data_IF_537428896919
#
_entry.id   IF_537428896919
#
_cell.length_a   1.000
_cell.length_b   1.000
_cell.length_c   1.000
_cell.angle_alpha   90.00
_cell.angle_beta   90.00
_cell.angle_gamma   90.00
#
_symmetry.space_group_name_H-M   'P 1'
#
loop_
_entity.id
_entity.type
_entity.pdbx_description
1 polymer ?
#
# COMPACT_ATOMS: atom_id res chain seq x y z
N UNK A 1 7.51 -20.42 -18.87
CA UNK A 1 6.45 -19.62 -19.77
C UNK A 1 7.35 -18.83 -20.55
N UNK A 2 7.00 -18.64 -22.39
CA UNK A 2 8.18 -17.17 -22.44
C UNK A 2 7.32 -15.85 -22.10
N UNK A 3 8.19 -15.34 -22.08
CA UNK A 3 7.70 -13.41 -21.36
C UNK A 3 7.12 -12.91 -21.87
N UNK A 4 5.99 -12.35 -21.01
CA UNK A 4 4.88 -11.77 -21.97
C UNK A 4 5.45 -10.46 -22.64
N UNK A 5 5.04 -9.89 -24.00
CA UNK A 5 5.57 -8.83 -24.60
C UNK A 5 4.12 -7.81 -24.90
N UNK A 6 4.98 -6.57 -24.91
CA UNK A 6 4.12 -5.36 -25.62
C UNK A 6 3.61 -5.50 -26.84
N UNK A 7 2.14 -5.31 -26.82
CA UNK A 7 1.66 -5.28 -28.58
C UNK A 7 2.72 -3.77 -29.39
N UNK A 8 2.98 -4.55 -30.72
CA UNK A 8 3.42 -3.35 -31.57
C UNK A 8 2.61 -1.94 -32.01
N UNK A 9 2.92 -0.84 -31.40
CA UNK A 9 3.01 -0.11 -32.06
C UNK A 9 3.37 0.77 -33.06
N UNK A 10 2.12 1.56 -33.73
CA UNK A 10 1.80 2.31 -34.68
C UNK A 10 1.50 3.58 -34.61
N UNK A 11 2.15 4.29 -36.13
CA UNK A 11 1.58 5.61 -35.93
C UNK A 11 1.11 5.54 -37.58
N UNK A 12 0.12 6.40 -38.25
CA UNK A 12 -0.19 6.54 -39.54
C UNK A 12 0.60 7.72 -39.89
N UNK A 13 1.22 7.70 -40.60
CA UNK A 13 1.96 9.02 -41.12
C UNK A 13 1.08 9.53 -42.19
N UNK A 14 1.15 11.02 -42.66
CA UNK A 14 0.63 11.58 -43.64
C UNK A 14 0.50 11.24 -45.09
N UNK A 15 1.15 10.61 -45.65
CA UNK A 15 1.17 9.55 -46.79
C UNK A 15 0.51 8.21 -46.84
N UNK A 16 -0.64 8.55 -45.56
CA UNK A 16 -1.36 7.28 -45.77
C UNK A 16 -0.41 5.80 -44.98
N UNK A 17 0.82 5.57 -44.44
CA UNK A 17 2.16 4.29 -44.31
C UNK A 17 1.65 4.67 -42.92
N UNK A 18 1.44 3.12 -42.24
CA UNK A 18 1.59 2.56 -40.72
C UNK A 18 2.90 2.38 -40.45
N UNK A 19 3.42 2.86 -39.78
CA UNK A 19 5.07 2.74 -39.58
C UNK A 19 4.86 2.45 -37.83
N UNK A 20 5.78 1.92 -37.54
CA UNK A 20 6.50 1.53 -35.71
C UNK A 20 6.94 2.67 -35.24
N UNK A 21 6.08 2.72 -34.18
CA UNK A 21 6.09 4.35 -33.27
C UNK A 21 6.01 3.81 -31.87
N UNK A 22 7.39 4.15 -31.03
CA UNK A 22 6.73 3.80 -29.69
C UNK A 22 6.17 4.77 -29.13
N UNK A 23 5.37 6.03 -29.66
CA UNK A 23 4.47 6.42 -29.22
C UNK A 23 3.11 6.35 -29.63
N UNK A 24 3.33 5.39 -30.62
CA UNK A 24 1.85 5.38 -31.49
C UNK A 24 0.82 5.23 -30.68
N UNK A 25 -0.22 5.71 -30.95
CA UNK A 25 -1.69 5.12 -30.31
C UNK A 25 -2.77 3.78 -31.01
N UNK A 26 -2.07 3.81 -32.21
CA UNK A 26 -2.52 2.55 -32.95
C UNK A 26 -1.80 1.05 -32.66
N UNK A 27 -1.96 0.10 -32.21
CA UNK A 27 -1.69 -0.97 -31.79
C UNK A 27 -2.17 -2.10 -33.09
N UNK A 28 -1.01 -3.07 -33.35
CA UNK A 28 -1.38 -3.78 -34.65
C UNK A 28 -1.80 -5.24 -33.74
N UNK A 29 -3.29 -5.93 -33.71
CA UNK A 29 -3.09 -7.33 -33.11
C UNK A 29 -2.92 -8.25 -34.79
N UNK A 30 -1.60 -8.86 -34.60
CA UNK A 30 -1.24 -9.57 -36.06
C UNK A 30 -1.88 -10.91 -35.55
N UNK A 31 -2.55 -11.44 -34.55
CA UNK A 31 -3.73 -12.81 -34.54
C UNK A 31 -4.76 -12.40 -35.03
N UNK A 32 -5.54 -11.57 -35.34
CA UNK A 32 -6.88 -11.08 -35.68
C UNK A 32 -6.77 -10.22 -36.85
N UNK A 33 -5.15 -9.86 -37.05
CA UNK A 33 -5.02 -8.80 -38.17
C UNK A 33 -5.58 -7.57 -38.40
N UNK A 34 -5.95 -7.06 -37.66
CA UNK A 34 -6.86 -5.86 -37.06
C UNK A 34 -5.71 -4.89 -35.95
N UNK A 35 -5.99 -3.46 -36.35
CA UNK A 35 -5.56 -3.04 -35.23
C UNK A 35 -6.43 -2.41 -34.11
N UNK A 36 -5.47 -2.12 -33.07
CA UNK A 36 -6.65 -1.39 -31.87
C UNK A 36 -6.55 -0.06 -31.89
N UNK A 37 -7.08 1.10 -32.09
CA UNK A 37 -6.78 2.42 -31.61
C UNK A 37 -7.43 3.29 -30.17
N UNK A 38 -6.78 3.02 -29.89
CA UNK A 38 -6.13 3.89 -28.38
C UNK A 38 -6.15 5.50 -28.24
N UNK A 39 -6.33 5.93 -29.75
CA UNK A 39 -5.95 7.51 -29.83
C UNK A 39 -7.44 8.80 -28.96
N UNK A 40 -8.26 7.54 -28.94
CA UNK A 40 -9.22 8.74 -27.73
C UNK A 40 -8.99 7.88 -26.35
N UNK A 41 -7.95 7.76 -25.88
CA UNK A 41 -7.67 7.41 -24.28
C UNK A 41 -6.64 8.57 -24.23
N UNK A 42 -7.29 8.97 -23.06
CA UNK A 42 -6.16 10.41 -22.49
C UNK A 42 -5.66 9.76 -20.94
N UNK A 43 -4.34 10.26 -20.33
CA UNK A 43 -3.99 9.97 -19.21
C UNK A 43 -4.23 11.22 -18.74
N UNK A 44 -4.92 11.46 -17.56
CA UNK A 44 -5.07 12.69 -16.56
C UNK A 44 -4.55 13.32 -15.86
N UNK A 45 -4.03 11.99 -14.82
CA UNK A 45 -3.11 12.26 -13.61
C UNK A 45 -2.29 10.91 -13.60
N UNK A 46 -1.33 11.14 -13.44
CA UNK A 46 -0.25 9.74 -13.01
C UNK A 46 0.59 10.71 -11.12
N UNK A 47 0.13 10.02 -10.35
CA UNK A 47 1.04 10.74 -9.16
C UNK A 47 0.23 9.82 -8.05
N UNK A 48 1.08 10.72 -6.84
CA UNK A 48 0.71 9.82 -5.33
C UNK A 48 -0.79 10.35 -5.07
N UNK A 49 -1.72 9.08 -4.87
CA UNK A 49 -3.19 9.70 -3.95
C UNK A 49 -3.04 9.71 -2.20
N UNK A 50 -2.06 8.71 -1.63
CA UNK A 50 -2.13 8.45 -0.26
C UNK A 50 -0.94 8.18 -0.12
N UNK A 51 -0.18 9.07 1.08
CA UNK A 51 1.05 8.72 1.69
C UNK A 51 0.57 8.15 3.30
N UNK A 52 1.05 7.27 3.70
CA UNK A 52 1.05 6.49 4.78
C UNK A 52 2.43 6.39 5.74
N UNK A 53 2.94 7.54 6.35
CA UNK A 53 4.50 7.24 6.88
C UNK A 53 4.17 7.07 8.59
N UNK A 54 4.87 5.95 9.13
CA UNK A 54 4.90 5.39 10.01
C UNK A 54 5.87 6.04 10.92
N UNK A 55 5.68 5.97 12.47
CA UNK A 55 6.63 6.16 13.18
C UNK A 55 6.74 5.41 14.42
N UNK A 56 7.96 5.07 15.07
CA UNK A 56 8.26 4.58 15.89
C UNK A 56 8.17 5.58 17.44
N UNK A 57 8.28 5.15 18.26
CA UNK A 57 8.39 5.80 19.72
C UNK A 57 7.34 5.54 20.36
N UNK A 58 7.65 6.03 21.65
CA UNK A 58 6.25 5.79 23.02
C UNK A 58 6.03 7.28 23.33
N UNK A 59 4.44 7.25 23.46
CA UNK A 59 3.78 8.60 23.76
C UNK A 59 3.57 9.30 24.66
N UNK A 60 3.99 10.75 24.35
CA UNK A 60 4.00 11.42 25.44
C UNK A 60 2.65 11.75 26.23
N UNK A 61 2.92 11.50 27.95
CA UNK A 61 1.57 11.29 28.79
C UNK A 61 1.25 12.58 28.24
N UNK A 62 1.46 13.98 28.24
CA UNK A 62 0.22 14.88 26.96
C UNK A 62 -0.31 15.29 26.25
N UNK A 63 -0.36 14.10 25.23
CA UNK A 63 -0.56 13.97 24.04
C UNK A 63 -1.86 13.26 24.34
N UNK A 64 -1.65 12.46 25.72
CA UNK A 64 -3.13 11.37 25.70
C UNK A 64 -4.33 12.08 26.58
N UNK A 65 -3.24 13.50 27.08
CA UNK A 65 -4.51 14.15 27.74
C UNK A 65 -5.01 14.92 27.24
N UNK A 66 -4.56 15.40 25.51
CA UNK A 66 -5.44 15.72 24.42
C UNK A 66 -7.14 15.22 24.46
N UNK A 67 -6.97 14.06 24.26
CA UNK A 67 -7.77 12.67 24.09
C UNK A 67 -9.21 12.92 25.56
N UNK A 68 -8.62 13.28 26.17
CA UNK A 68 -9.53 13.56 27.61
C UNK A 68 -10.14 14.71 27.68
N UNK A 69 -9.98 15.90 27.27
CA UNK A 69 -10.50 17.24 26.86
C UNK A 69 -12.37 16.90 26.56
N UNK A 70 -13.24 18.08 26.65
CA UNK A 70 -14.39 17.53 26.76
C UNK A 70 -14.63 18.32 24.79
N UNK A 71 -13.58 19.35 24.52
CA UNK A 71 -13.61 20.11 23.52
C UNK A 71 -13.46 19.00 22.36
N UNK A 72 -13.71 19.54 20.78
CA UNK A 72 -14.05 18.39 19.72
C UNK A 72 -12.57 19.02 19.23
N UNK A 73 -12.25 20.15 19.18
CA UNK A 73 -10.95 21.14 18.71
C UNK A 73 -10.14 21.01 19.65
N UNK A 74 -8.77 21.01 19.79
CA UNK A 74 -7.52 20.71 20.14
C UNK A 74 -6.73 21.38 19.89
N UNK A 75 -5.75 22.47 20.41
CA UNK A 75 -4.66 22.71 19.71
C UNK A 75 -3.31 22.15 19.97
N UNK A 76 -2.48 21.63 19.03
CA UNK A 76 -1.35 20.46 18.85
C UNK A 76 -0.17 21.31 18.09
N UNK A 77 1.06 21.43 18.48
CA UNK A 77 1.94 21.46 17.90
C UNK A 77 2.32 22.66 16.76
N UNK A 78 1.03 23.42 17.38
CA UNK A 78 0.90 25.02 16.67
C UNK A 78 -0.24 24.90 15.97
N UNK A 79 -0.68 23.99 15.29
CA UNK A 79 -1.96 23.74 14.34
C UNK A 79 -3.22 23.32 15.16
N UNK A 80 -4.80 23.68 14.57
CA UNK A 80 -5.56 23.10 15.26
C UNK A 80 -5.93 22.13 14.65
N UNK A 81 -6.68 21.16 15.30
CA UNK A 81 -7.11 19.89 14.91
C UNK A 81 -8.42 18.75 15.58
N UNK A 82 -9.36 18.40 14.99
CA UNK A 82 -10.51 17.90 15.02
C UNK A 82 -9.82 16.59 15.56
N UNK A 83 -9.74 16.12 17.08
CA UNK A 83 -9.62 14.81 17.50
C UNK A 83 -11.13 13.88 17.75
N UNK A 84 -10.32 12.38 17.64
CA UNK A 84 -11.65 11.92 17.71
C UNK A 84 -10.74 10.01 18.07
N UNK A 85 -11.86 9.17 18.34
CA UNK A 85 -11.91 7.97 18.39
C UNK A 85 -11.91 7.21 16.76
N UNK A 86 -10.87 6.19 16.74
CA UNK A 86 -10.86 5.84 15.73
C UNK A 86 -11.37 3.93 16.23
N UNK A 87 -11.76 2.98 15.26
CA UNK A 87 -11.98 1.50 15.21
C UNK A 87 -10.74 0.83 15.10
N UNK A 88 -10.80 -0.31 15.43
CA UNK A 88 -10.00 -1.53 16.17
C UNK A 88 -9.26 -1.76 14.11
N UNK A 89 -10.26 -1.66 12.84
CA UNK A 89 -9.69 -1.52 11.81
C UNK A 89 -8.92 -1.01 11.24
N UNK A 90 -8.61 0.26 11.74
CA UNK A 90 -7.32 1.51 11.59
C UNK A 90 -6.19 0.84 12.44
N UNK A 91 -6.14 -0.10 13.32
CA UNK A 91 -5.51 -0.60 13.73
C UNK A 91 -4.71 0.83 15.20
N UNK A 92 -5.14 1.67 15.08
CA UNK A 92 -5.18 3.01 16.24
C UNK A 92 -6.10 2.73 16.79
N UNK A 93 -6.11 3.69 18.27
CA UNK A 93 -7.42 3.87 19.14
C UNK A 93 -7.60 5.46 18.71
N UNK A 94 -6.95 6.70 18.71
CA UNK A 94 -6.92 8.20 18.76
C UNK A 94 -6.95 8.57 17.08
N UNK A 95 -7.50 9.55 16.43
CA UNK A 95 -7.26 10.60 15.57
C UNK A 95 -7.17 12.14 16.39
N UNK A 96 -5.80 12.47 15.03
CA UNK A 96 -6.41 14.38 15.21
C UNK A 96 -6.46 14.48 13.71
N UNK A 97 -7.03 15.52 13.14
CA UNK A 97 -7.70 15.02 11.72
C UNK A 97 -7.68 16.90 11.55
N UNK A 98 -6.72 17.30 10.45
CA UNK A 98 -6.77 18.73 9.58
C UNK A 98 -7.22 18.31 8.44
N UNK A 99 -8.39 18.86 7.86
CA UNK A 99 -8.85 18.17 7.15
C UNK A 99 -8.09 19.47 5.75
N UNK A 100 -7.88 20.62 6.38
CA UNK A 100 -7.30 21.74 5.29
C UNK A 100 -6.05 21.60 4.87
N UNK A 101 -5.03 21.31 6.21
CA UNK A 101 -3.91 20.81 5.77
C UNK A 101 -3.71 19.42 5.04
N UNK A 102 -4.72 18.34 5.08
CA UNK A 102 -4.92 17.36 4.50
C UNK A 102 -3.99 16.63 5.18
N UNK A 103 -4.23 16.29 6.33
CA UNK A 103 -3.44 15.72 7.31
C UNK A 103 -4.42 14.90 8.04
N UNK A 104 -3.75 13.52 8.30
CA UNK A 104 -4.37 12.97 9.74
C UNK A 104 -3.36 12.17 10.48
N UNK A 105 -3.63 12.39 11.86
CA UNK A 105 -2.50 11.41 12.64
C UNK A 105 -3.37 10.11 13.55
N UNK A 106 -3.04 9.03 13.10
CA UNK A 106 -3.53 7.93 13.86
C UNK A 106 -2.51 7.59 14.81
N UNK A 107 -2.97 7.66 16.34
CA UNK A 107 -1.96 7.51 17.61
C UNK A 107 -2.83 6.71 18.15
N UNK A 108 -1.80 5.80 19.13
CA UNK A 108 -1.98 4.77 19.83
C UNK A 108 -2.12 3.48 19.41
N UNK A 109 -1.14 2.39 18.42
CA UNK A 109 -1.58 1.58 18.30
C UNK A 109 -2.46 0.57 19.32
N UNK A 110 -3.63 -0.71 18.47
CA UNK A 110 -3.92 -1.04 19.67
C UNK A 110 -3.27 -2.33 20.30
N UNK A 111 -1.85 -2.82 19.07
CA UNK A 111 -1.42 -4.03 19.67
C UNK A 111 0.03 -3.81 20.80
N UNK A 112 0.38 -2.80 20.83
CA UNK A 112 1.54 -2.22 21.59
C UNK A 112 0.65 -1.27 22.52
N UNK A 113 1.79 -1.93 24.26
CA UNK A 113 0.90 -0.93 25.21
C UNK A 113 1.47 0.40 25.11
N UNK A 114 1.14 1.48 26.07
CA UNK A 114 1.99 3.33 25.90
C UNK A 114 2.64 3.23 26.38
N UNK A 115 3.40 2.09 27.29
CA UNK A 115 4.94 2.66 28.44
C UNK A 115 6.03 1.97 27.81
N UNK A 116 5.35 1.16 26.46
CA UNK A 116 6.52 0.76 25.44
C UNK A 116 6.91 1.35 24.39
N UNK A 117 8.26 1.26 23.62
CA UNK A 117 8.44 1.84 22.17
C UNK A 117 7.67 0.92 21.40
N UNK A 118 7.19 1.51 20.25
CA UNK A 118 6.77 1.04 18.92
C UNK A 118 5.88 1.98 17.89
N UNK A 119 5.65 1.26 17.21
CA UNK A 119 4.90 2.08 15.96
C UNK A 119 3.10 2.50 16.86
N UNK A 120 3.31 3.81 17.55
CA UNK A 120 2.23 4.76 17.94
C UNK A 120 1.66 5.59 17.15
N UNK A 121 2.36 6.27 15.79
CA UNK A 121 1.97 7.07 15.42
C UNK A 121 2.54 6.51 13.57
N UNK A 122 0.97 6.99 12.82
CA UNK A 122 0.52 6.65 11.15
C UNK A 122 0.52 7.97 11.09
N UNK A 123 1.07 9.05 10.20
CA UNK A 123 0.35 9.85 9.46
C UNK A 123 -0.74 9.03 8.02
N UNK A 124 -1.78 9.75 7.76
CA UNK A 124 -2.14 9.63 6.54
C UNK A 124 -2.57 11.13 5.91
N UNK A 125 -1.85 11.26 4.52
CA UNK A 125 -1.77 12.23 3.99
C UNK A 125 -2.29 12.50 2.74
N UNK A 126 -3.19 13.40 2.68
CA UNK A 126 -4.82 12.98 1.37
C UNK A 126 -3.73 14.05 -0.27
N UNK A 127 -4.64 13.71 -0.79
CA UNK A 127 -3.83 13.81 -2.79
C UNK A 127 -3.70 15.22 -2.62
N UNK A 128 -5.00 15.89 -1.75
CA UNK A 128 -4.34 17.75 -2.31
C UNK A 128 -3.02 18.00 -1.26
N UNK A 129 -2.49 17.58 -0.25
CA UNK A 129 -1.92 17.89 0.72
C UNK A 129 -0.19 17.66 -0.56
N UNK A 130 -0.89 16.29 -1.08
CA UNK A 130 0.66 16.00 -2.02
C UNK A 130 1.02 16.54 -3.41
N UNK A 131 -0.04 17.27 -4.12
CA UNK A 131 -0.03 17.81 -5.05
C UNK A 131 0.65 19.19 -5.31
N UNK A 132 1.65 19.17 -6.17
CA UNK A 132 2.56 20.30 -6.07
C UNK A 132 3.21 20.63 -4.60
N UNK A 133 3.42 19.82 -3.72
CA UNK A 133 4.19 20.05 -2.73
C UNK A 133 5.53 19.40 -2.70
N UNK A 134 6.69 19.98 -1.96
CA UNK A 134 7.99 19.77 -1.85
C UNK A 134 8.13 18.40 -1.02
N UNK A 135 8.24 17.50 -1.48
CA UNK A 135 8.33 16.09 -0.48
C UNK A 135 9.14 16.26 0.75
N UNK A 136 10.10 17.33 0.62
CA UNK A 136 11.36 17.31 1.86
C UNK A 136 10.45 18.26 2.62
N UNK A 137 9.93 19.26 2.46
CA UNK A 137 8.83 20.42 3.40
C UNK A 137 7.60 19.47 4.26
N UNK A 138 7.11 18.80 3.55
CA UNK A 138 5.77 17.53 4.09
C UNK A 138 6.81 16.64 4.64
N UNK A 139 8.01 16.03 4.58
CA UNK A 139 8.64 15.35 5.28
C UNK A 139 9.08 15.80 6.67
N UNK A 140 9.47 17.17 6.98
CA UNK A 140 9.67 17.74 7.88
C UNK A 140 8.85 18.45 8.52
N UNK A 141 7.68 18.20 8.36
CA UNK A 141 6.45 18.71 8.64
C UNK A 141 5.78 17.51 9.66
N UNK A 142 5.73 16.43 8.88
CA UNK A 142 5.51 14.92 9.77
C UNK A 142 6.87 14.68 10.58
N UNK A 143 8.31 14.63 10.74
CA UNK A 143 8.95 14.84 11.56
C UNK A 143 8.73 15.10 12.59
N UNK A 144 8.63 16.89 12.61
CA UNK A 144 8.10 17.96 13.46
C UNK A 144 7.27 17.45 14.12
N UNK A 145 5.66 17.27 13.41
CA UNK A 145 4.58 16.54 14.46
C UNK A 145 5.24 15.19 15.08
N UNK A 146 5.72 14.07 14.64
CA UNK A 146 6.23 12.79 15.35
C UNK A 146 6.90 13.32 16.29
N UNK A 147 7.77 14.42 16.43
CA UNK A 147 8.67 14.72 17.48
C UNK A 147 7.81 15.36 18.56
N UNK A 148 6.88 16.05 17.98
CA UNK A 148 6.12 16.55 19.33
C UNK A 148 5.26 15.69 19.56
N UNK A 149 4.89 14.78 19.16
CA UNK A 149 4.34 13.20 19.78
C UNK A 149 4.99 12.66 20.35
N UNK A 150 5.83 12.10 19.94
CA UNK A 150 6.92 10.81 20.39
C UNK A 150 8.00 11.33 20.78
N UNK A 151 8.71 10.39 22.40
CA UNK A 151 9.52 10.26 22.68
C UNK A 151 10.17 8.96 22.08
N UNK A 152 11.48 9.49 21.84
CA UNK A 152 12.19 8.15 21.24
C UNK A 152 12.17 8.23 19.71
N UNK A 153 11.75 9.22 19.21
CA UNK A 153 10.99 9.06 17.65
C UNK A 153 11.74 8.62 16.73
N UNK A 154 11.71 7.48 16.11
CA UNK A 154 12.36 6.87 14.83
C UNK A 154 11.38 6.53 13.54
N UNK A 155 12.04 7.66 12.67
CA UNK A 155 11.19 7.14 11.46
C UNK A 155 10.97 5.21 10.95
N UNK A 156 9.71 4.85 10.40
CA UNK A 156 9.65 4.10 10.16
C UNK A 156 9.02 4.20 8.80
N UNK A 157 9.04 2.77 8.51
CA UNK A 157 8.58 2.55 6.53
C UNK A 157 7.16 3.10 6.54
N UNK A 158 7.32 3.95 5.30
CA UNK A 158 6.33 4.63 4.69
C UNK A 158 5.12 3.34 4.03
N UNK A 159 3.96 3.85 3.60
CA UNK A 159 2.88 3.26 2.92
C UNK A 159 2.88 4.23 1.44
N UNK A 160 2.36 4.12 0.24
CA UNK A 160 2.10 4.79 -0.74
C UNK A 160 1.04 4.25 -1.99
N UNK A 161 0.20 4.74 -1.95
CA UNK A 161 -0.53 4.74 -3.06
C UNK A 161 -0.37 5.63 -4.72
N UNK A 162 -0.02 4.71 -5.65
CA UNK A 162 0.01 5.30 -7.02
C UNK A 162 -1.23 5.32 -7.98
N UNK A 163 -1.51 6.56 -8.37
CA UNK A 163 -3.06 6.24 -8.71
C UNK A 163 -2.96 7.21 -10.67
N UNK A 164 -3.10 6.08 -11.36
CA UNK A 164 -3.63 6.84 -12.87
C UNK A 164 -5.02 6.97 -13.48
N UNK A 165 -5.05 8.21 -13.63
CA UNK A 165 -6.87 8.39 -14.08
C UNK A 165 -6.77 9.07 -15.46
N UNK A 166 -7.55 8.14 -15.90
CA UNK A 166 -7.63 7.85 -17.67
C UNK A 166 -9.54 8.15 -18.01
N UNK A 167 -9.61 9.19 -19.27
CA UNK A 167 -10.59 9.01 -19.80
C UNK A 167 -10.52 8.43 -21.35
N UNK A 168 -11.96 7.94 -21.70
CA UNK A 168 -11.64 6.99 -23.29
C UNK A 168 -10.92 5.61 -22.77
N UNK A 169 -11.25 5.05 -22.17
CA UNK A 169 -10.83 3.95 -21.69
C UNK A 169 -12.22 3.13 -20.49
N UNK A 170 -12.62 1.85 -20.16
CA UNK A 170 -13.21 1.41 -19.64
C UNK A 170 -12.98 0.19 -19.12
N UNK A 171 -13.14 -0.60 -17.95
CA UNK A 171 -12.82 -2.09 -17.85
C UNK A 171 -13.56 -2.85 -18.47
N UNK A 172 -12.96 -3.56 -19.48
CA UNK A 172 -13.52 -4.32 -20.14
C UNK A 172 -14.73 -5.60 -19.00
N UNK A 173 -15.47 -6.12 -19.08
CA UNK A 173 -16.10 -7.05 -18.51
C UNK A 173 -15.59 -8.02 -18.23
N UNK A 174 -14.99 -8.68 -18.73
CA UNK A 174 -14.16 -10.16 -18.80
C UNK A 174 -12.14 -9.57 -17.97
N UNK A 175 -12.13 -8.08 -17.51
CA UNK A 175 -11.30 -7.81 -16.73
C UNK A 175 -10.96 -8.42 -16.14
N UNK A 176 -11.45 -9.60 -15.03
CA UNK A 176 -11.36 -10.37 -13.60
C UNK A 176 -10.37 -11.54 -14.80
N UNK A 177 -11.17 -11.92 -15.67
CA UNK A 177 -10.32 -13.76 -16.43
C UNK A 177 -9.26 -13.20 -16.96
N UNK A 178 -9.00 -11.77 -17.41
CA UNK A 178 -7.67 -11.62 -18.28
C UNK A 178 -6.64 -10.95 -17.25
N UNK A 179 -6.87 -10.51 -15.69
CA UNK A 179 -6.07 -10.13 -14.94
C UNK A 179 -5.25 -11.00 -14.25
N UNK A 180 -3.96 -11.42 -14.43
CA UNK A 180 -3.23 -12.16 -14.25
C UNK A 180 -2.18 -11.34 -13.19
N UNK A 181 -2.32 -11.98 -11.98
CA UNK A 181 -1.27 -11.45 -10.56
C UNK A 181 -0.65 -12.74 -9.71
N UNK A 182 0.48 -12.21 -9.16
CA UNK A 182 0.86 -13.55 -7.98
C UNK A 182 0.02 -13.76 -7.02
N UNK A 183 -1.39 -12.79 -6.58
CA UNK A 183 -2.10 -13.55 -5.63
C UNK A 183 -3.10 -14.20 -5.96
N UNK A 184 -3.85 -15.17 -5.68
CA UNK A 184 -5.36 -15.36 -6.32
C UNK A 184 -6.69 -14.64 -6.24
N UNK A 185 -6.03 -13.86 -5.10
CA UNK A 185 -7.03 -12.87 -4.19
C UNK A 185 -7.34 -12.06 -5.33
N UNK A 186 -8.75 -11.95 -6.12
CA UNK A 186 -9.45 -11.31 -6.59
C UNK A 186 -10.81 -11.16 -5.84
N UNK A 187 -11.05 -10.06 -5.75
CA UNK A 187 -12.93 -9.34 -5.25
C UNK A 187 -13.31 -8.47 -6.16
N UNK A 188 -14.55 -9.15 -6.73
CA UNK A 188 -15.73 -8.26 -7.54
C UNK A 188 -16.74 -7.45 -6.55
N UNK A 189 -16.83 -6.26 -6.20
CA UNK A 189 -17.48 -6.04 -5.39
C UNK A 189 -18.72 -5.13 -6.57
N UNK A 190 -20.09 -6.13 -5.79
CA UNK A 190 -21.19 -5.72 -6.62
C UNK A 190 -22.22 -5.50 -5.68
N UNK A 191 -23.18 -4.51 -5.79
CA UNK A 191 -23.92 -3.69 -4.91
C UNK A 191 -23.08 -3.49 -3.21
N UNK A 192 -24.15 -2.76 -2.15
CA UNK A 192 -24.08 -2.23 -0.92
C UNK A 192 -23.88 -3.42 0.05
N UNK A 193 -22.82 -3.88 0.16
CA UNK A 193 -22.84 -5.17 1.23
C UNK A 193 -22.08 -4.52 2.44
N UNK A 194 -21.57 -3.82 2.33
CA UNK A 194 -20.65 -3.24 3.27
C UNK A 194 -20.48 -1.75 3.50
N UNK A 195 -20.88 -0.98 3.96
CA UNK A 195 -19.74 0.38 4.68
C UNK A 195 -19.27 0.14 5.76
N UNK A 196 -17.99 0.20 5.20
CA UNK A 196 -16.74 0.00 6.04
C UNK A 196 -16.10 1.91 6.13
N UNK A 197 -16.61 2.46 7.50
CA UNK A 197 -16.00 3.76 7.94
C UNK A 197 -14.72 3.94 7.94
N UNK A 198 -13.76 3.48 7.19
CA UNK A 198 -12.32 3.38 7.99
C UNK A 198 -12.03 3.86 6.31
N UNK A 199 -11.66 4.88 5.97
CA UNK A 199 -10.98 5.47 4.61
C UNK A 199 -11.05 5.35 3.41
N UNK A 200 -11.99 6.32 3.19
CA UNK A 200 -12.60 6.22 1.47
C UNK A 200 -12.32 5.12 0.69
N UNK A 201 -13.84 4.53 0.44
CA UNK A 201 -13.89 3.67 -0.22
C UNK A 201 -15.82 3.90 -0.46
N UNK A 202 -15.98 4.51 -1.43
CA UNK A 202 -17.91 4.77 -1.33
C UNK A 202 -18.14 3.79 -2.39
N UNK A 203 -19.05 2.98 -1.73
CA UNK A 203 -19.68 1.94 -2.07
C UNK A 203 -20.72 1.65 -3.58
N UNK A 204 -20.98 1.93 -4.82
CA UNK A 204 -21.97 1.74 -5.54
C UNK A 204 -21.82 0.71 -6.55
N UNK A 205 -22.95 0.10 -6.93
CA UNK A 205 -23.03 -0.67 -8.07
C UNK A 205 -22.80 -1.85 -8.37
N UNK A 206 -22.96 -2.44 -9.53
CA UNK A 206 -22.06 -3.90 -10.22
C UNK A 206 -21.31 -3.65 -11.03
N UNK A 207 -19.69 -3.74 -11.22
CA UNK A 207 -19.01 -3.83 -12.18
C UNK A 207 -18.47 -2.30 -11.91
N UNK A 208 -18.07 -1.57 -10.81
CA UNK A 208 -17.59 0.05 -10.71
C UNK A 208 -16.19 -0.01 -9.84
N UNK A 209 -16.10 -1.06 -8.96
CA UNK A 209 -14.74 -1.66 -8.45
C UNK A 209 -14.28 -2.72 -8.42
N UNK A 210 -12.82 -2.59 -8.87
CA UNK A 210 -12.19 -3.88 -9.11
C UNK A 210 -11.19 -4.29 -8.41
N UNK A 211 -10.98 -5.53 -8.06
CA UNK A 211 -9.63 -5.71 -6.86
C UNK A 211 -8.54 -6.81 -6.46
N UNK A 212 -7.27 -6.15 -7.18
CA UNK A 212 -6.57 -7.37 -7.47
C UNK A 212 -5.32 -7.38 -6.45
N UNK A 213 -5.17 -8.97 -5.31
CA UNK A 213 -3.76 -8.13 -4.67
C UNK A 213 -4.25 -7.95 -3.09
N UNK A 214 -3.65 -8.22 -2.23
CA UNK A 214 -3.84 -7.66 -1.16
C UNK A 214 -3.62 -6.52 -0.41
N UNK A 215 -4.32 -5.75 0.47
CA UNK A 215 -4.33 -5.04 1.20
C UNK A 215 -2.82 -5.20 2.07
N UNK A 216 -2.70 -5.74 2.43
CA UNK A 216 -1.24 -6.28 3.35
C UNK A 216 -0.14 -6.31 2.43
N UNK A 217 -0.26 -6.09 1.03
CA UNK A 217 0.94 -6.42 0.14
C UNK A 217 1.21 -5.30 -0.79
N UNK A 218 0.72 -5.72 -1.82
CA UNK A 218 0.33 -4.88 -2.95
C UNK A 218 -1.22 -5.39 -3.87
N UNK A 219 -2.00 -4.29 -3.80
CA UNK A 219 -2.93 -4.12 -4.37
C UNK A 219 -3.52 -3.50 -5.80
N UNK A 220 -3.69 -3.87 -6.47
CA UNK A 220 -4.56 -2.51 -7.61
C UNK A 220 -6.20 -2.70 -7.06
N UNK A 221 -6.33 -1.22 -7.38
CA UNK A 221 -8.20 -1.05 -7.98
C UNK A 221 -8.09 -0.30 -8.87
N UNK A 222 -9.16 -1.05 -9.36
CA UNK A 222 -9.68 -0.06 -10.57
C UNK A 222 -11.51 0.43 -10.78
N UNK A 223 -11.49 1.48 -10.74
CA UNK A 223 -12.94 2.16 -10.24
C UNK A 223 -13.37 3.60 -10.99
N UNK A 224 -14.66 3.85 -11.07
CA UNK A 224 -15.04 4.86 -11.66
C UNK A 224 -14.62 5.94 -10.54
N UNK A 225 -13.93 6.71 -11.27
CA UNK A 225 -13.45 7.90 -9.80
C UNK A 225 -14.45 9.40 -10.12
N UNK A 226 -15.22 9.05 -11.24
CA UNK A 226 -16.03 10.40 -11.51
C UNK A 226 -17.27 10.62 -10.46
N UNK A 227 -17.97 8.97 -10.35
CA UNK A 227 -18.98 8.52 -9.43
C UNK A 227 -18.45 8.32 -8.28
N UNK A 228 -17.63 7.81 -7.72
CA UNK A 228 -16.83 8.37 -6.09
C UNK A 228 -16.40 9.36 -5.97
N UNK A 229 -15.77 10.77 -6.78
CA UNK A 229 -15.67 12.04 -6.17
C UNK A 229 -16.98 12.74 -6.09
N UNK A 230 -18.10 12.11 -7.29
CA UNK A 230 -19.18 12.51 -6.69
C UNK A 230 -20.12 12.62 -5.62
N UNK A 231 -20.14 10.93 -5.65
CA UNK A 231 -20.80 10.59 -4.05
C UNK A 231 -19.61 11.26 -2.76
N UNK A 232 -18.64 11.57 -3.08
CA UNK A 232 -17.83 12.42 -1.76
C UNK A 232 -17.79 14.02 -1.71
N UNK A 233 -18.70 14.49 -2.06
CA UNK A 233 -18.56 15.92 -2.84
C UNK A 233 -17.13 16.36 -2.93
N UNK A 234 -16.57 15.67 -3.94
CA UNK A 234 -15.19 16.20 -4.31
C UNK A 234 -14.79 16.49 -5.89
N UNK A 235 -15.81 16.36 -6.66
CA UNK A 235 -15.64 16.26 -7.99
C UNK A 235 -15.18 17.85 -8.23
N UNK A 236 -15.57 18.84 -7.93
CA UNK A 236 -14.86 19.87 -8.76
C UNK A 236 -13.51 20.05 -8.37
N UNK A 237 -13.08 19.36 -7.36
CA UNK A 237 -11.55 19.63 -7.03
C UNK A 237 -10.87 18.74 -8.28
N UNK A 238 -11.77 17.40 -8.00
CA UNK A 238 -10.78 16.31 -9.17
C UNK A 238 -11.29 16.52 -10.42
N UNK A 239 -12.19 17.44 -10.96
CA UNK A 239 -11.96 18.20 -12.01
C UNK A 239 -11.05 19.66 -12.31
N UNK A 240 -10.77 20.30 -11.39
CA UNK A 240 -9.63 20.80 -11.14
C UNK A 240 -8.04 20.12 -12.09
N UNK A 241 -7.73 19.46 -11.07
CA UNK A 241 -6.92 18.46 -10.55
C UNK A 241 -6.57 17.57 -12.49
N UNK A 242 -7.97 17.33 -12.79
CA UNK A 242 -8.15 16.56 -13.53
C UNK A 242 -7.75 17.39 -15.38
N UNK A 243 -8.08 19.09 -15.40
CA UNK A 243 -8.22 19.97 -16.02
C UNK A 243 -6.87 20.48 -16.20
N UNK A 244 -6.12 20.27 -15.04
CA UNK A 244 -4.24 20.78 -15.23
C UNK A 244 -3.68 20.01 -16.36
N UNK A 245 -2.45 20.60 -17.29
CA UNK A 245 -2.22 20.61 -18.38
C UNK A 245 -0.85 19.55 -18.17
N UNK A 246 -0.66 18.90 -17.09
CA UNK A 246 0.08 17.74 -16.49
C UNK A 246 -0.32 16.66 -17.37
N UNK A 247 -1.30 15.92 -17.29
CA UNK A 247 -1.59 14.76 -17.63
C UNK A 247 -1.53 14.31 -18.72
N UNK A 248 -1.68 14.33 -20.38
CA UNK A 248 -1.50 14.08 -21.15
C UNK A 248 -0.33 13.88 -21.89
N UNK A 249 0.47 12.80 -22.11
CA UNK A 249 1.37 12.62 -22.37
C UNK A 249 1.58 12.31 -24.02
N UNK A 250 0.74 12.62 -24.54
CA UNK A 250 0.36 12.82 -25.95
C UNK A 250 -0.23 14.12 -26.90
N UNK A 251 -0.18 15.14 -25.71
CA UNK A 251 -1.02 16.20 -26.66
C UNK A 251 0.26 17.79 -26.75
N UNK A 252 -0.35 17.91 -27.68
CA UNK A 252 0.40 19.25 -27.87
C UNK A 252 0.50 20.75 -27.20
N UNK A 253 -0.45 20.82 -26.02
CA UNK A 253 -0.78 21.66 -25.27
C UNK A 253 -2.08 22.43 -24.84
N UNK A 254 -3.19 21.35 -25.35
CA UNK A 254 -4.71 21.59 -25.16
C UNK A 254 -4.63 20.79 -23.88
N UNK A 255 -5.74 20.97 -22.57
CA UNK A 255 -6.38 20.26 -21.51
C UNK A 255 -7.11 19.03 -22.23
N UNK A 256 -6.20 17.72 -22.00
CA UNK A 256 -6.98 16.34 -22.37
C UNK A 256 -8.26 15.93 -21.39
N UNK A 257 -8.28 16.88 -20.27
CA UNK A 257 -9.59 16.44 -19.48
C UNK A 257 -11.23 16.88 -20.00
N UNK A 258 -11.88 16.16 -20.20
CA UNK A 258 -13.68 16.41 -20.94
C UNK A 258 -14.06 16.23 -19.62
N UNK A 259 -15.41 16.99 -19.29
CA UNK A 259 -15.62 16.94 -18.17
C UNK A 259 -17.44 16.62 -18.50
N UNK A 260 -17.21 16.41 -19.86
CA UNK A 260 -18.73 15.15 -20.32
C UNK A 260 -18.29 13.56 -20.19
N UNK A 261 -17.15 13.27 -20.04
CA UNK A 261 -16.63 11.42 -20.30
C UNK A 261 -16.47 11.36 -18.78
N UNK A 262 -16.77 10.22 -17.84
CA UNK A 262 -15.80 9.65 -16.85
C UNK A 262 -14.94 9.43 -16.79
N UNK A 263 -13.87 9.77 -15.44
CA UNK A 263 -12.59 9.13 -15.43
C UNK A 263 -12.78 7.89 -14.90
N UNK A 264 -11.80 6.90 -15.19
CA UNK A 264 -11.21 5.73 -14.57
C UNK A 264 -10.08 5.67 -13.90
N UNK A 265 -10.06 5.42 -12.56
CA UNK A 265 -8.90 5.51 -11.87
C UNK A 265 -8.22 4.07 -12.18
N UNK A 266 -7.59 3.78 -12.13
CA UNK A 266 -6.18 2.52 -11.62
C UNK A 266 -5.18 3.09 -10.35
N UNK A 267 -5.30 2.49 -9.20
CA UNK A 267 -4.52 3.12 -8.00
C UNK A 267 -3.82 1.58 -7.67
N UNK A 268 -2.85 1.67 -7.53
CA UNK A 268 -1.62 0.79 -6.99
C UNK A 268 -1.27 1.05 -5.52
N UNK A 269 -1.94 0.09 -4.73
CA UNK A 269 -1.56 0.36 -3.05
C UNK A 269 -0.57 -0.52 -2.81
N UNK A 270 0.35 -0.02 -2.23
CA UNK A 270 2.01 -0.41 -1.76
C UNK A 270 1.80 -0.35 -0.16
N UNK A 271 1.74 -1.58 0.72
CA UNK A 271 1.59 -1.60 1.81
C UNK A 271 3.21 -1.08 1.98
N UNK A 272 3.17 -0.97 2.80
CA UNK A 272 4.74 -0.43 4.12
C UNK A 272 5.52 -1.47 4.19
N UNK A 273 5.22 -2.93 3.99
CA UNK A 273 6.17 -4.10 3.97
C UNK A 273 6.36 -4.47 2.68
N UNK A 274 5.50 -3.85 1.62
CA UNK A 274 6.49 -4.03 -0.13
C UNK A 274 7.19 -2.98 -0.17
N UNK A 275 7.26 -1.66 0.17
CA UNK A 275 7.95 -0.32 0.41
C UNK A 275 9.50 -1.27 0.97
N UNK A 276 9.52 -1.53 2.39
CA UNK A 276 10.41 -1.93 2.78
C UNK A 276 11.33 -2.78 2.24
N UNK A 277 10.44 -4.06 1.51
CA UNK A 277 11.37 -4.90 0.69
C UNK A 277 11.42 -4.04 -0.58
N UNK A 278 11.11 -3.31 -1.24
CA UNK A 278 11.45 -2.66 -2.19
C UNK A 278 12.80 -1.97 -2.07
N UNK A 279 13.06 -1.15 -0.70
CA UNK A 279 14.05 0.17 -0.06
C UNK A 279 15.18 -0.99 -0.28
N UNK A 280 15.17 -2.31 0.43
CA UNK A 280 16.36 -3.02 1.00
C UNK A 280 16.61 -3.96 -0.07
N UNK A 281 15.69 -3.99 -1.18
CA UNK A 281 16.14 -4.98 -2.28
C UNK A 281 16.74 -4.05 -3.45
N UNK A 282 16.50 -3.05 -4.10
CA UNK A 282 17.05 -2.18 -5.38
C UNK A 282 18.04 -1.77 -4.56
N UNK A 283 18.95 -1.30 -6.00
CA UNK A 283 20.01 -1.10 -5.88
C UNK A 283 20.40 0.22 -7.13
N UNK A 284 21.18 1.05 -6.13
CA UNK A 284 21.65 2.32 -7.37
C UNK A 284 23.32 1.77 -8.51
N UNK A 285 22.64 2.37 -9.27
CA UNK A 285 24.25 1.91 -10.29
C UNK A 285 25.63 2.14 -9.14
N UNK A 286 25.55 2.61 -8.10
CA UNK A 286 27.04 2.09 -7.21
C UNK A 286 26.83 1.17 -6.75
N UNK A 287 25.71 0.13 -6.84
CA UNK A 287 25.82 -0.95 -5.62
C UNK A 287 24.94 -0.77 -4.84
N UNK A 288 24.91 -0.06 -3.95
CA UNK A 288 24.30 0.54 -3.34
C UNK A 288 22.46 1.06 -2.56
N UNK A 289 22.10 -0.15 -2.01
CA UNK A 289 20.67 -0.22 -1.67
C UNK A 289 20.23 0.78 -1.57
N UNK A 290 18.72 1.37 -1.71
CA UNK A 290 18.34 2.57 -1.76
C UNK A 290 18.10 3.06 -0.11
N UNK A 291 17.54 1.90 0.42
CA UNK A 291 17.41 2.11 2.28
C UNK A 291 16.35 3.12 2.92
N UNK A 292 15.92 3.89 1.74
CA UNK A 292 14.87 4.98 2.01
C UNK A 292 13.64 4.23 2.87
N UNK A 293 13.37 5.08 4.31
CA UNK A 293 12.22 4.81 5.17
C UNK A 293 11.41 5.65 5.28
N UNK A 294 11.72 7.13 4.65
CA UNK A 294 10.50 8.23 5.06
C UNK A 294 9.76 8.64 2.96
N UNK A 295 9.40 9.17 2.78
CA UNK A 295 8.44 9.69 2.02
C UNK A 295 8.77 9.98 1.19
N UNK A 296 9.89 11.20 1.45
CA UNK A 296 10.88 12.32 0.49
C UNK A 296 12.25 11.26 0.16
N UNK A 297 12.66 10.47 0.84
CA UNK A 297 13.61 9.13 -0.17
C UNK A 297 12.34 8.16 -1.16
N UNK A 298 11.53 8.02 -1.14
CA UNK A 298 10.92 6.96 -1.66
C UNK A 298 10.80 8.36 -3.38
N UNK A 299 10.35 8.92 -3.44
CA UNK A 299 10.06 10.18 -4.27
C UNK A 299 10.65 9.62 -6.10
N UNK A 300 12.05 10.35 -5.65
CA UNK A 300 12.91 9.59 -6.54
C UNK A 300 12.74 8.48 -7.39
N UNK A 301 11.93 7.23 -6.66
CA UNK A 301 11.78 6.25 -7.25
C UNK A 301 10.58 5.72 -7.65
N UNK A 302 9.51 6.68 -7.66
CA UNK A 302 7.88 6.29 -7.61
C UNK A 302 7.70 5.84 -9.07
N UNK A 303 8.38 6.30 -9.67
CA UNK A 303 8.25 5.65 -11.26
C UNK A 303 8.50 4.32 -11.47
N UNK A 304 9.71 3.83 -11.02
CA UNK A 304 10.09 2.36 -10.77
C UNK A 304 9.15 1.73 -9.83
N UNK A 305 8.55 1.83 -8.92
CA UNK A 305 7.77 1.64 -8.12
C UNK A 305 6.21 1.60 -9.44
N UNK A 306 5.48 2.10 -10.14
CA UNK A 306 4.28 2.18 -10.88
C UNK A 306 4.97 1.16 -11.88
N UNK A 307 6.46 0.96 -12.95
CA UNK A 307 6.66 0.13 -13.87
C UNK A 307 6.35 -1.39 -12.98
N UNK A 308 6.89 -1.52 -11.46
CA UNK A 308 7.26 -2.57 -10.61
C UNK A 308 5.60 -3.41 -10.46
N UNK A 309 4.50 -2.60 -10.04
CA UNK A 309 3.24 -2.90 -10.30
C UNK A 309 2.32 -3.59 -11.36
N UNK A 310 2.62 -2.29 -12.51
CA UNK A 310 2.01 -3.01 -13.58
C UNK A 310 2.58 -4.19 -14.50
N UNK A 311 4.18 -4.52 -13.75
CA UNK A 311 4.90 -5.93 -14.30
C UNK A 311 3.91 -6.92 -13.16
N UNK A 312 3.55 -6.92 -11.86
CA UNK A 312 3.09 -8.04 -11.44
C UNK A 312 1.11 -7.85 -11.45
N UNK A 313 0.46 -6.78 -11.83
CA UNK A 313 -1.16 -7.35 -12.28
C UNK A 313 -0.29 -7.26 -13.78
N UNK A 314 -1.04 -7.88 -14.57
CA UNK A 314 -0.71 -7.97 -16.18
C UNK A 314 -2.07 -8.25 -16.49
N UNK A 315 -2.83 -7.35 -17.49
CA UNK A 315 -3.87 -7.44 -18.15
C UNK A 315 -3.52 -8.19 -19.42
N UNK A 316 -3.67 -9.14 -19.71
CA UNK A 316 -4.16 -10.07 -21.47
C UNK A 316 -4.34 -10.22 -22.13
N UNK A 317 -4.00 -10.04 -23.31
CA UNK A 317 -5.10 -9.87 -24.30
C UNK A 317 -5.39 -11.64 -25.16
N UNK A 318 -4.32 -12.26 -24.64
CA UNK A 318 -4.08 -13.48 -25.02
C UNK A 318 -2.75 -14.21 -24.13
N UNK A 319 -2.91 -15.27 -24.89
CA UNK A 319 -1.83 -15.92 -23.44
C UNK A 319 -0.40 -15.61 -23.44
N UNK A 320 0.06 -15.02 -24.07
CA UNK A 320 1.57 -14.06 -24.14
C UNK A 320 1.73 -13.02 -24.49
N UNK A 321 0.28 -12.35 -24.80
CA UNK A 321 0.41 -10.71 -25.08
C UNK A 321 -0.23 -9.93 -24.04
N UNK A 322 0.14 -8.57 -23.73
CA UNK A 322 -0.50 -7.73 -22.83
C UNK A 322 -1.39 -7.01 -23.49
N UNK A 323 -2.41 -6.61 -22.86
CA UNK A 323 -3.42 -5.61 -23.67
C UNK A 323 -3.30 -4.36 -24.51
N UNK A 324 -3.04 -3.95 -25.33
CA UNK A 324 -2.77 -2.69 -25.51
C UNK A 324 -2.95 -1.81 -24.72
N UNK A 325 -4.30 -1.61 -23.77
CA UNK A 325 -3.92 -0.04 -22.93
C UNK A 325 -3.52 -0.56 -21.63
N UNK A 326 -2.68 -1.59 -21.13
CA UNK A 326 -2.01 -1.96 -20.79
C UNK A 326 -0.42 -1.17 -20.99
N UNK A 327 -0.39 -1.56 -22.01
CA UNK A 327 1.11 -1.49 -22.69
C UNK A 327 1.40 0.13 -22.61
N UNK A 328 0.13 0.82 -23.05
CA UNK A 328 0.01 2.33 -23.18
C UNK A 328 0.35 2.66 -21.67
N UNK A 329 -0.21 2.02 -20.33
CA UNK A 329 -0.14 2.94 -19.17
C UNK A 329 1.21 2.49 -18.47
N UNK A 330 1.83 1.20 -19.38
CA UNK A 330 3.04 0.39 -18.85
C UNK A 330 4.43 1.90 -19.10
N UNK A 331 4.07 1.77 -20.35
CA UNK A 331 4.89 2.75 -20.96
C UNK A 331 5.28 4.72 -21.52
N UNK A 332 3.57 5.19 -21.54
CA UNK A 332 3.74 6.32 -21.38
C UNK A 332 3.21 7.64 -20.36
N UNK A 333 2.86 6.25 -18.94
CA UNK A 333 2.40 6.74 -17.52
C UNK A 333 3.35 7.72 -16.93
N UNK A 334 3.66 8.73 -16.53
CA UNK A 334 4.56 9.44 -15.91
C UNK A 334 4.31 9.63 -14.86
N UNK A 335 5.26 9.17 -13.49
CA UNK A 335 4.36 9.52 -12.12
C UNK A 335 4.75 11.28 -11.72
N UNK A 336 4.04 11.99 -11.16
CA UNK A 336 3.70 13.12 -11.29
C UNK A 336 4.32 13.68 -9.91
N UNK A 337 6.07 13.98 -9.61
CA UNK A 337 6.01 14.54 -8.24
C UNK A 337 7.23 15.60 -8.48
N UNK A 338 7.19 16.50 -7.09
CA UNK A 338 8.24 17.11 -7.37
C UNK A 338 9.59 16.64 -7.15
N UNK A 339 10.21 15.60 -7.46
CA UNK A 339 11.39 14.85 -7.15
C UNK A 339 11.83 14.30 -9.06
N UNK A 340 13.36 14.59 -8.88
CA UNK A 340 14.30 13.70 -9.74
C UNK A 340 14.11 12.03 -9.83
N UNK A 341 13.32 11.89 -11.31
CA UNK A 341 13.54 10.67 -11.21
C UNK A 341 15.05 9.69 -11.32
N UNK A 342 15.15 8.96 -10.50
CA UNK A 342 16.11 8.15 -10.46
C UNK A 342 16.30 6.91 -11.60
N UNK A 343 15.18 6.96 -11.90
CA UNK A 343 15.04 5.59 -13.10
C UNK A 343 15.56 4.57 -13.47
N UNK A 344 16.90 5.83 -14.96
CA UNK A 344 17.60 4.88 -15.41
C UNK A 344 19.01 4.73 -14.38
N UNK A 345 19.37 5.29 -13.24
CA UNK A 345 20.42 4.90 -12.05
C UNK A 345 20.01 3.69 -11.15
N UNK A 346 19.05 3.00 -11.34
CA UNK A 346 18.50 2.10 -10.61
C UNK A 346 17.97 1.01 -10.65
N UNK A 347 18.55 -0.34 -9.99
CA UNK A 347 17.74 -1.53 -10.32
C UNK A 347 16.75 -1.88 -9.43
N UNK A 348 15.61 -1.90 -9.99
CA UNK A 348 14.25 -2.06 -8.82
C UNK A 348 14.24 -3.32 -8.83
N UNK A 349 14.02 -4.22 -7.66
CA UNK A 349 13.85 -5.50 -7.27
C UNK A 349 12.98 -5.83 -5.93
N UNK A 350 12.64 -6.42 -5.65
CA UNK A 350 12.51 -6.75 -3.62
C UNK A 350 12.99 -7.74 -3.40
N UNK A 351 13.67 -7.16 -2.08
CA UNK A 351 14.07 -8.31 -1.03
C UNK A 351 12.94 -8.90 -0.44
N UNK A 352 13.54 -10.38 -0.41
CA UNK A 352 12.83 -11.53 0.43
C UNK A 352 13.39 -11.76 1.25
N UNK A 353 13.11 -11.89 2.52
CA UNK A 353 13.55 -12.12 3.78
C UNK A 353 13.94 -13.78 3.02
N UNK A 354 15.02 -14.40 3.32
CA UNK A 354 15.00 -15.33 2.99
C UNK A 354 15.00 -16.67 4.61
N UNK A 355 14.90 -17.71 4.31
CA UNK A 355 14.92 -18.54 5.65
C UNK A 355 15.94 -18.44 6.84
N UNK A 356 17.35 -17.85 6.50
CA UNK A 356 18.42 -17.44 6.93
C UNK A 356 18.03 -15.74 7.74
N UNK A 357 17.04 -15.21 8.04
CA UNK A 357 16.67 -14.21 8.49
C UNK A 357 15.77 -13.98 9.86
N UNK A 358 15.87 -15.42 9.94
CA UNK A 358 14.58 -16.21 10.93
C UNK A 358 14.53 -15.00 12.14
N UNK A 359 13.54 -14.51 12.21
CA UNK A 359 12.94 -13.33 13.37
C UNK A 359 12.48 -13.88 14.46
N UNK A 360 12.09 -15.32 14.25
CA UNK A 360 11.76 -16.23 15.46
C UNK A 360 10.43 -16.05 15.87
N UNK A 361 9.76 -15.28 15.30
CA UNK A 361 8.03 -14.97 15.26
C UNK A 361 7.37 -16.14 14.83
N UNK A 362 7.87 -17.20 14.10
CA UNK A 362 7.40 -18.44 14.12
C UNK A 362 7.62 -19.26 15.32
N UNK A 363 8.49 -19.13 16.02
CA UNK A 363 8.48 -20.12 17.15
C UNK A 363 7.83 -19.81 18.28
N UNK A 364 7.62 -18.30 18.19
CA UNK A 364 6.55 -17.53 19.12
C UNK A 364 5.10 -18.29 19.18
N UNK A 365 4.51 -18.02 17.95
CA UNK A 365 3.23 -18.25 17.00
C UNK A 365 3.35 -20.13 17.56
N UNK A 366 4.16 -20.74 17.06
CA UNK A 366 3.73 -22.17 17.14
C UNK A 366 3.79 -22.32 18.63
N UNK A 367 4.65 -22.08 19.66
CA UNK A 367 4.56 -22.06 21.18
C UNK A 367 3.22 -21.75 21.80
N UNK A 368 2.75 -20.33 21.22
CA UNK A 368 1.09 -19.95 21.36
C UNK A 368 0.66 -21.02 21.17
N UNK A 369 0.56 -21.76 19.93
CA UNK A 369 -0.73 -22.62 19.48
C UNK A 369 -0.22 -23.94 20.27
N UNK A 370 0.75 -24.42 20.60
CA UNK A 370 0.77 -25.91 21.18
C UNK A 370 0.69 -25.84 22.13
N UNK A 371 1.25 -25.15 23.10
CA UNK A 371 0.35 -24.53 24.60
C UNK A 371 -0.90 -24.54 24.54
N UNK A 372 -1.92 -23.80 23.23
CA UNK A 372 -3.13 -24.11 23.32
C UNK A 372 -4.13 -25.89 22.89
N UNK A 373 -3.18 -26.19 22.26
CA UNK A 373 -3.76 -27.38 22.04
C UNK A 373 -3.32 -28.69 23.66
N UNK A 374 -2.22 -28.24 23.90
CA UNK A 374 -2.17 -28.69 25.22
C UNK A 374 -3.21 -28.72 26.23
N UNK A 375 -3.14 -27.45 26.90
CA UNK A 375 -4.72 -26.93 27.51
C UNK A 375 -6.12 -27.92 26.98
N UNK A 376 -6.10 -28.12 25.91
CA UNK A 376 -7.30 -28.48 25.51
C UNK A 376 -7.41 -29.88 25.72
N UNK A 377 -6.54 -30.44 25.49
CA UNK A 377 -6.09 -32.35 25.85
C UNK A 377 -5.84 -32.29 27.47
N UNK A 378 -5.49 -31.60 28.07
CA UNK A 378 -5.62 -31.56 29.82
C UNK A 378 -4.01 -32.11 29.91
N UNK A 379 -3.38 -32.02 28.47
CA UNK A 379 -1.84 -32.90 28.88
C UNK A 379 -1.11 -32.49 29.80
N UNK A 380 -0.48 -33.40 30.70
CA UNK A 380 0.70 -33.05 31.89
C UNK A 380 1.53 -31.87 30.54
N UNK A 381 2.17 -30.81 31.66
CA UNK A 381 3.05 -29.73 30.75
C UNK A 381 4.09 -30.42 30.49
N UNK A 382 4.25 -31.42 31.97
CA UNK A 382 6.14 -32.47 31.63
C UNK A 382 6.35 -33.00 30.56
N UNK A 383 4.96 -33.97 30.35
CA UNK A 383 4.76 -34.43 28.81
C UNK A 383 4.87 -34.02 27.62
N UNK A 384 4.06 -32.84 27.87
CA UNK A 384 4.01 -31.74 26.53
C UNK A 384 5.60 -31.35 26.25
N UNK A 385 6.60 -30.94 27.31
CA UNK A 385 7.64 -30.73 26.81
C UNK A 385 8.57 -31.89 26.39
N UNK A 386 8.06 -32.75 27.04
CA UNK A 386 9.22 -33.74 26.63
C UNK A 386 8.48 -34.64 24.62
N UNK A 387 7.01 -34.20 24.64
CA UNK A 387 6.78 -34.14 23.63
C UNK A 387 6.93 -33.24 22.23
N UNK A 388 7.29 -32.10 23.19
CA UNK A 388 7.61 -31.38 22.06
C UNK A 388 9.09 -31.09 21.87
N UNK A 389 9.98 -31.69 22.50
CA UNK A 389 10.98 -31.98 22.63
C UNK A 389 11.55 -33.24 21.07
N UNK A 390 10.54 -34.06 20.59
CA UNK A 390 10.46 -34.75 20.24
C UNK A 390 10.61 -34.29 18.21
N UNK A 391 10.15 -33.06 18.31
CA UNK A 391 9.67 -32.26 17.34
C UNK A 391 11.12 -32.44 16.54
N UNK A 392 11.24 -32.85 15.13
CA UNK A 392 13.11 -32.23 15.12
C UNK A 392 13.52 -30.97 14.65
N UNK A 393 12.09 -30.54 14.49
CA UNK A 393 12.64 -28.46 14.30
C UNK A 393 12.79 -28.33 16.12
N UNK A 394 12.92 -28.86 17.19
CA UNK A 394 12.56 -28.48 18.53
C UNK A 394 13.65 -27.04 18.75
N UNK A 395 15.06 -27.60 18.56
CA UNK A 395 16.05 -26.65 18.66
C UNK A 395 15.84 -25.65 18.29
N UNK A 396 15.38 -25.64 17.10
CA UNK A 396 14.73 -24.04 16.30
C UNK A 396 14.26 -22.95 17.48
N UNK A 397 13.09 -23.71 18.24
CA UNK A 397 12.44 -23.23 19.08
C UNK A 397 13.70 -22.87 20.47
N UNK A 398 14.21 -23.54 20.74
CA UNK A 398 15.17 -23.39 21.90
C UNK A 398 16.08 -22.49 21.77
N UNK A 399 17.03 -22.26 20.25
CA UNK A 399 17.95 -21.51 19.93
C UNK A 399 17.40 -20.01 20.19
N UNK A 400 16.07 -19.72 19.66
CA UNK A 400 15.60 -18.79 19.46
C UNK A 400 14.76 -17.50 20.90
N UNK A 401 15.33 -19.08 21.83
CA UNK A 401 14.31 -18.08 23.42
C UNK A 401 15.73 -18.21 23.92
N UNK A 402 16.93 -18.58 23.81
CA UNK A 402 18.14 -18.35 24.53
C UNK A 402 19.22 -17.73 23.81
N UNK A 403 18.47 -16.95 22.40
CA UNK A 403 18.84 -16.09 21.86
C UNK A 403 18.35 -14.13 22.16
N UNK A 404 17.32 -14.81 23.20
CA UNK A 404 16.46 -13.87 24.21
C UNK A 404 17.08 -13.91 25.14
N UNK A 405 18.23 -14.66 25.82
CA UNK A 405 18.41 -14.80 27.30
C UNK A 405 17.68 -15.74 28.36
N UNK A 406 16.78 -16.46 27.49
CA UNK A 406 16.34 -17.84 28.62
C UNK A 406 17.18 -18.61 28.75
N UNK A 407 17.31 -19.36 29.75
CA UNK A 407 17.42 -20.82 29.82
C UNK A 407 16.25 -21.52 29.48
N UNK A 408 16.93 -22.74 29.14
CA UNK A 408 15.96 -24.09 29.34
C UNK A 408 15.00 -24.39 30.19
N UNK A 409 15.26 -23.84 31.57
CA UNK A 409 14.40 -23.50 32.84
C UNK A 409 13.46 -22.62 32.51
N UNK A 410 14.12 -21.33 31.92
CA UNK A 410 12.94 -20.58 32.11
C UNK A 410 12.18 -20.37 30.92
N UNK A 411 12.38 -21.19 29.42
CA UNK A 411 12.01 -21.77 28.70
C UNK A 411 10.65 -22.61 29.12
N UNK A 412 10.92 -23.53 29.99
CA UNK A 412 10.15 -24.57 30.62
C UNK A 412 9.06 -23.32 31.69
N UNK A 413 9.48 -22.47 32.54
CA UNK A 413 8.45 -21.37 33.09
C UNK A 413 7.73 -21.13 32.12
N UNK A 414 8.54 -20.28 31.32
CA UNK A 414 7.30 -19.40 30.49
C UNK A 414 6.47 -20.23 29.52
N UNK A 415 6.64 -21.74 29.34
CA UNK A 415 5.16 -22.40 28.80
C UNK A 415 4.25 -22.62 29.86
N UNK A 416 4.77 -22.91 30.83
CA UNK A 416 4.02 -22.81 32.50
C UNK A 416 3.07 -21.95 32.58
N UNK A 417 3.54 -20.71 32.87
CA UNK A 417 2.71 -19.63 32.50
C UNK A 417 1.86 -19.14 31.76
N UNK A 418 2.23 -19.55 30.30
CA UNK A 418 0.97 -19.68 28.80
C UNK A 418 -0.02 -20.29 29.52
N UNK A 419 0.49 -21.99 29.61
CA UNK A 419 -0.37 -22.67 30.02
C UNK A 419 -1.50 -22.12 30.85
N UNK A 420 -0.88 -21.63 32.18
CA UNK A 420 -1.86 -21.35 33.45
C UNK A 420 -2.35 -20.23 33.07
N UNK A 421 -2.20 -19.10 31.88
CA UNK A 421 -3.17 -18.17 31.36
C UNK A 421 -4.01 -18.77 30.46
N UNK A 422 -3.94 -19.89 30.31
CA UNK A 422 -5.46 -20.79 29.16
C UNK A 422 -6.34 -21.23 30.01
N UNK A 423 -5.35 -21.61 30.92
CA UNK A 423 -6.22 -22.43 31.85
C UNK A 423 -7.12 -21.69 33.15
N UNK A 424 -6.58 -20.43 33.49
CA UNK A 424 -7.63 -19.51 34.89
C UNK A 424 -8.13 -18.25 33.89
N UNK A 425 -7.50 -17.68 33.16
CA UNK A 425 -8.03 -16.28 32.00
C UNK A 425 -8.79 -16.45 31.41
N UNK A 426 -8.55 -17.62 30.32
CA UNK A 426 -9.34 -18.20 29.40
C UNK A 426 -10.51 -19.24 29.71
N UNK A 427 -11.12 -19.68 30.53
CA UNK A 427 -11.22 -21.30 31.02
C UNK A 427 -12.76 -21.16 29.80
N UNK A 428 -12.61 -22.74 29.57
CA UNK A 428 -13.45 -23.33 28.56
C UNK A 428 -14.09 -22.26 27.73
N UNK A 429 -13.56 -21.92 26.57
CA UNK A 429 -14.13 -21.88 24.81
C UNK A 429 -14.55 -22.83 24.55
N UNK A 430 -15.40 -23.74 24.80
CA UNK A 430 -15.68 -25.14 23.80
C UNK A 430 -16.36 -24.49 22.15
#
# INVERSE_FOLDING_TARGET
MAKPYHMLRITLKPNGEFVESESGRLFFDDQRKRFIDLSNVRLLRCGVDTVRQLYNGMIRPEVMALFEQPEEFVKFAGHQWAKGRVGRDSGYQYRLQNADMGVILLIKNHNVKLENIGAHLKFEISPHALDGADPQSLQRLMDDLARALLTHCETNQCAVHLALDVQGWEPPRDIVEHMHCRSHRVRQITGIERIEFDSSASVYGRGETYMFGSASGLQLCIYNKTLQARATDKLDYWSKVWASLNGDPFGDGDPAYKPEEDVWRLEFRFHHSVIQQFSEGSTLSSGEVIGCRTYAGLCPHLQGLWRYACDNFRLFKSKSRLDPFWTLIFQDAKVQVEADPLIDRTEYRRYYKTAQGFSGKNCEMFLGQFVSLIARERVNIKKAIEVGKTLPFWHVIEDHYKAKGFTTVDLEKHMRKLLNDRYLRRGYSI
#
